data_IF_480096129189
#
_entry.id   IF_480096129189
#
_cell.length_a   1.000
_cell.length_b   1.000
_cell.length_c   1.000
_cell.angle_alpha   90.00
_cell.angle_beta   90.00
_cell.angle_gamma   90.00
#
_symmetry.space_group_name_H-M   'P 1'
#
loop_
_entity.id
_entity.type
_entity.pdbx_description
1 polymer ?
#
# COMPACT_ATOMS: atom_id res chain seq x y z
N UNK A 1 -4.63 -1.42 -17.78
CA UNK A 1 -3.96 -1.25 -16.48
C UNK A 1 -4.83 -0.66 -15.91
N UNK A 2 -5.82 -1.36 -15.04
CA UNK A 2 -6.80 -0.37 -14.35
C UNK A 2 -6.52 0.45 -13.13
N UNK A 3 -6.82 1.86 -13.20
CA UNK A 3 -6.35 2.73 -12.42
C UNK A 3 -6.54 2.57 -11.27
N UNK A 4 -5.65 3.18 -10.45
CA UNK A 4 -6.31 3.71 -8.72
C UNK A 4 -7.24 4.38 -8.79
N UNK A 5 -8.57 4.29 -7.94
CA UNK A 5 -9.64 5.62 -7.75
C UNK A 5 -8.80 6.20 -6.58
N UNK A 6 -8.69 7.50 -6.43
CA UNK A 6 -7.87 8.67 -5.57
C UNK A 6 -9.52 9.62 -5.07
N UNK A 7 -9.73 9.69 -3.75
CA UNK A 7 -10.53 10.42 -3.47
C UNK A 7 -9.95 10.93 -2.05
N UNK A 8 -10.10 12.48 -1.47
CA UNK A 8 -9.99 12.39 -0.54
C UNK A 8 -11.79 11.83 0.38
N UNK A 9 -11.22 11.46 1.23
CA UNK A 9 -11.79 11.07 2.40
C UNK A 9 -12.20 11.91 3.63
N UNK A 10 -11.71 12.33 4.11
CA UNK A 10 -11.68 12.97 5.13
C UNK A 10 -10.78 14.30 5.28
N UNK A 11 -11.40 15.45 5.85
CA UNK A 11 -10.27 16.67 6.33
C UNK A 11 -10.71 16.65 7.34
N UNK A 12 -9.69 17.16 8.59
CA UNK A 12 -9.91 17.58 10.04
C UNK A 12 -8.37 18.28 10.19
N UNK A 13 -9.02 19.97 11.18
CA UNK A 13 -8.21 20.33 11.41
C UNK A 13 -8.09 20.03 13.40
N UNK A 14 -6.51 20.14 13.40
CA UNK A 14 -6.10 20.15 14.94
C UNK A 14 -5.41 21.22 15.11
N UNK A 15 -6.05 21.47 16.32
CA UNK A 15 -4.58 22.31 17.61
C UNK A 15 -4.08 21.47 17.75
N UNK A 16 -2.55 20.82 17.65
CA UNK A 16 -1.64 20.17 17.74
C UNK A 16 -1.51 20.55 19.69
N UNK A 17 -0.70 19.79 19.90
CA UNK A 17 0.20 19.90 21.75
C UNK A 17 0.85 20.80 21.97
N UNK A 18 1.35 21.38 20.37
CA UNK A 18 2.31 22.84 20.51
C UNK A 18 1.20 23.55 19.38
N UNK A 19 1.70 24.84 19.77
CA UNK A 19 0.82 25.83 19.13
C UNK A 19 0.74 26.26 17.97
N UNK A 20 1.06 25.21 16.54
CA UNK A 20 0.84 24.91 15.42
C UNK A 20 -0.20 24.52 14.89
N UNK A 21 -1.20 25.37 14.51
CA UNK A 21 -2.25 24.49 13.71
C UNK A 21 -1.89 23.54 12.32
N UNK A 22 -2.67 22.41 12.45
CA UNK A 22 -2.42 21.43 11.15
C UNK A 22 -3.59 21.02 10.83
N UNK A 23 -3.68 20.83 9.54
CA UNK A 23 -4.68 20.34 8.69
C UNK A 23 -3.94 18.73 8.46
N UNK A 24 -5.16 17.63 8.31
CA UNK A 24 -4.91 16.47 8.14
C UNK A 24 -6.15 16.20 6.65
N UNK A 25 -5.06 16.24 5.57
CA UNK A 25 -6.18 15.26 4.39
C UNK A 25 -5.92 14.29 4.22
N UNK A 26 -6.71 13.39 4.42
CA UNK A 26 -7.14 11.78 4.03
C UNK A 26 -7.49 11.36 3.41
N UNK A 27 -6.72 10.69 1.80
CA UNK A 27 -7.06 10.30 0.66
C UNK A 27 -7.18 8.33 1.30
N UNK A 28 -9.02 8.34 0.24
CA UNK A 28 -8.67 6.91 0.26
C UNK A 28 -8.30 6.85 -1.05
N UNK A 29 -7.54 5.14 -1.19
CA UNK A 29 -7.10 4.83 -2.70
C UNK A 29 -7.47 3.24 -2.60
N UNK A 30 -8.45 3.24 -3.87
CA UNK A 30 -8.83 1.65 -4.08
C UNK A 30 -8.81 1.47 -5.69
N UNK A 31 -8.13 0.11 -5.87
CA UNK A 31 -7.86 -0.60 -6.82
C UNK A 31 -8.17 -2.10 -6.51
N UNK A 32 -9.40 -2.63 -7.52
CA UNK A 32 -9.30 -4.30 -6.98
C UNK A 32 -9.38 -4.66 -5.24
N UNK A 33 -8.32 -5.00 -5.46
CA UNK A 33 -8.42 -5.73 -4.02
C UNK A 33 -7.40 -5.36 -2.58
N UNK A 34 -7.16 -4.11 -3.74
CA UNK A 34 -5.94 -3.10 -2.88
C UNK A 34 -7.12 -2.29 -2.37
N UNK A 35 -7.13 -1.95 -0.76
CA UNK A 35 -7.76 -0.58 -0.55
C UNK A 35 -7.53 0.31 0.79
N UNK A 36 -6.92 1.17 0.58
CA UNK A 36 -5.76 2.04 1.90
C UNK A 36 -6.29 3.11 2.26
N UNK A 37 -5.91 4.24 2.98
CA UNK A 37 -6.00 5.08 3.42
C UNK A 37 -4.62 6.07 3.88
N UNK A 38 -4.40 6.89 3.23
CA UNK A 38 -3.22 7.83 3.46
C UNK A 38 -2.99 9.47 3.91
N UNK A 39 -2.70 9.53 5.10
CA UNK A 39 -3.10 10.59 5.42
C UNK A 39 -1.75 11.70 5.56
N UNK A 40 -2.28 12.88 5.18
CA UNK A 40 -1.18 14.13 4.70
C UNK A 40 -1.39 15.39 6.09
N UNK A 41 -0.96 15.75 6.55
CA UNK A 41 -0.61 16.86 7.44
C UNK A 41 0.35 17.72 6.68
N UNK A 42 -0.55 18.89 6.66
CA UNK A 42 0.26 20.22 6.27
C UNK A 42 -0.06 20.97 7.32
N UNK A 43 0.99 22.11 7.45
CA UNK A 43 0.74 23.45 8.74
C UNK A 43 0.04 24.34 8.14
N UNK A 44 -1.14 24.84 8.82
CA UNK A 44 -2.03 25.89 8.60
C UNK A 44 -1.32 27.00 8.43
N UNK A 45 0.21 27.36 8.53
CA UNK A 45 1.01 28.25 8.18
C UNK A 45 1.38 28.78 6.86
N UNK A 46 1.14 27.63 6.17
CA UNK A 46 2.20 27.01 4.84
C UNK A 46 1.32 27.83 3.47
N UNK A 47 -0.09 27.63 3.94
CA UNK A 47 -1.37 27.05 2.68
C UNK A 47 -2.78 28.12 2.98
N UNK A 48 -3.03 28.75 1.99
CA UNK A 48 -4.44 29.27 2.19
C UNK A 48 -5.32 27.95 2.40
N UNK A 49 -6.46 28.27 2.74
CA UNK A 49 -7.60 27.31 2.94
C UNK A 49 -8.47 26.80 1.70
N UNK A 50 -8.24 27.47 0.52
CA UNK A 50 -8.41 27.29 -0.82
C UNK A 50 -7.37 26.38 -1.71
N UNK A 51 -6.61 26.31 -1.14
CA UNK A 51 -5.23 25.75 -1.65
C UNK A 51 -4.84 24.27 -0.64
N UNK A 52 -5.44 23.97 0.33
CA UNK A 52 -4.83 22.74 0.96
C UNK A 52 -5.26 21.35 0.27
N UNK A 53 -5.91 21.37 -0.17
CA UNK A 53 -6.18 19.79 -0.89
C UNK A 53 -5.33 19.93 -2.11
N UNK A 54 -4.79 20.82 -2.85
CA UNK A 54 -4.09 20.97 -3.94
C UNK A 54 -2.22 20.46 -3.80
N UNK A 55 -2.04 21.13 -2.00
CA UNK A 55 -0.68 21.27 -1.40
C UNK A 55 -0.89 19.52 -1.13
N UNK A 56 -1.70 19.09 -0.39
CA UNK A 56 -1.70 17.59 0.25
C UNK A 56 -2.00 16.68 -1.22
N UNK A 57 -2.45 17.20 -2.49
CA UNK A 57 -2.20 15.84 -3.51
C UNK A 57 -1.01 16.21 -4.18
N UNK A 58 0.04 17.45 -3.58
CA UNK A 58 1.10 17.40 -4.21
C UNK A 58 2.36 16.75 -3.37
N UNK A 59 2.15 16.74 -2.44
CA UNK A 59 2.75 16.03 -0.89
C UNK A 59 2.52 14.61 -1.72
N UNK A 60 1.39 14.39 -1.62
CA UNK A 60 1.11 12.67 -1.68
C UNK A 60 2.10 11.87 -3.02
N UNK A 61 2.10 12.92 -3.96
CA UNK A 61 1.98 12.04 -5.43
C UNK A 61 4.01 12.13 -5.10
N UNK A 62 4.87 13.44 -4.30
CA UNK A 62 6.16 13.38 -4.40
C UNK A 62 6.32 12.10 -3.27
N UNK A 63 5.24 11.54 -1.96
CA UNK A 63 5.37 10.66 -1.37
C UNK A 63 5.57 9.32 -2.07
N UNK A 64 4.07 9.01 -3.26
CA UNK A 64 4.49 7.76 -3.89
C UNK A 64 5.49 7.99 -5.05
N UNK A 65 5.79 9.05 -5.25
CA UNK A 65 6.74 8.66 -6.32
C UNK A 65 8.11 8.13 -5.43
N UNK A 66 8.43 8.88 -4.46
CA UNK A 66 9.91 8.16 -3.27
C UNK A 66 9.52 6.35 -3.16
N UNK A 67 8.37 6.36 -2.66
CA UNK A 67 8.44 4.91 -2.11
C UNK A 67 8.55 3.64 -3.68
N UNK A 68 7.86 4.26 -4.45
CA UNK A 68 7.84 3.76 -6.10
C UNK A 68 9.64 3.27 -6.47
N UNK A 69 10.03 4.81 -5.70
CA UNK A 69 11.88 4.45 -6.72
C UNK A 69 11.71 3.43 -5.42
N UNK A 70 11.83 3.45 -4.24
CA UNK A 70 12.42 2.50 -2.80
C UNK A 70 11.44 1.10 -3.49
N UNK A 71 10.80 0.99 -3.63
CA UNK A 71 10.10 -0.14 -4.07
C UNK A 71 10.65 -1.22 -4.72
N UNK A 72 11.22 -0.52 -5.85
CA UNK A 72 11.42 -0.73 -7.54
C UNK A 72 12.32 -2.58 -7.86
N UNK A 73 13.02 -2.10 -6.82
CA UNK A 73 14.04 -3.35 -6.84
C UNK A 73 12.50 -5.03 -6.06
N UNK A 74 11.95 -4.47 -5.22
CA UNK A 74 11.04 -5.75 -4.26
C UNK A 74 9.85 -6.72 -5.72
N UNK A 75 10.29 -5.93 -7.07
CA UNK A 75 9.36 -6.52 -7.78
C UNK A 75 10.23 -8.30 -8.06
N UNK A 76 9.65 -9.21 -7.68
CA UNK A 76 10.43 -10.92 -8.34
C UNK A 76 10.75 -10.74 -9.50
N UNK A 77 11.72 -11.17 -9.90
CA UNK A 77 12.49 -12.00 -10.98
C UNK A 77 11.45 -13.35 -11.67
N UNK A 78 11.97 -13.06 -12.67
CA UNK A 78 10.86 -14.60 -13.32
C UNK A 78 11.44 -15.68 -12.46
N UNK A 79 12.69 -15.62 -12.35
CA UNK A 79 13.57 -16.49 -11.19
C UNK A 79 12.92 -16.91 -10.50
N UNK A 80 12.59 -15.81 -9.32
CA UNK A 80 12.22 -15.57 -7.92
C UNK A 80 10.68 -16.23 -7.94
N UNK A 81 10.18 -16.09 -9.11
CA UNK A 81 8.88 -16.38 -9.43
C UNK A 81 8.80 -18.53 -9.41
N UNK A 82 9.63 -18.74 -10.69
CA UNK A 82 9.56 -20.40 -10.63
C UNK A 82 10.05 -20.65 -9.08
N UNK A 83 10.83 -20.00 -8.25
CA UNK A 83 11.27 -20.60 -7.12
C UNK A 83 10.19 -20.81 -6.47
N UNK A 84 9.23 -19.65 -5.97
CA UNK A 84 7.93 -20.21 -5.40
C UNK A 84 7.44 -20.80 -5.67
N UNK A 85 6.96 -21.22 -7.10
CA UNK A 85 6.14 -22.18 -7.67
C UNK A 85 6.47 -23.14 -7.22
N UNK A 86 7.92 -23.91 -7.12
CA UNK A 86 8.57 -25.25 -7.18
C UNK A 86 8.03 -25.76 -5.30
N UNK A 87 8.20 -24.25 -4.81
CA UNK A 87 7.77 -24.77 -3.05
C UNK A 87 6.47 -24.78 -2.72
N UNK A 88 5.70 -24.12 -3.75
CA UNK A 88 4.03 -24.35 -3.44
C UNK A 88 3.88 -26.20 -3.91
N UNK A 89 4.55 -26.12 -4.41
CA UNK A 89 3.84 -28.19 -4.46
C UNK A 89 4.66 -28.37 -3.72
N UNK A 90 3.64 -28.57 -2.04
CA UNK A 90 3.80 -29.49 -1.33
C UNK A 90 4.31 -30.99 -2.02
N UNK A 91 5.17 -31.52 -1.39
CA UNK A 91 5.14 -33.48 -1.64
C UNK A 91 3.72 -33.70 -1.61
N UNK A 92 3.46 -34.50 -2.62
CA UNK A 92 1.88 -35.11 -2.74
C UNK A 92 2.63 -36.51 -1.67
N UNK A 93 1.83 -36.60 -0.77
CA UNK A 93 2.51 -37.90 0.06
C UNK A 93 2.64 -39.29 -0.06
N UNK A 94 3.01 -39.46 -0.68
CA UNK A 94 2.86 -40.91 -1.48
C UNK A 94 2.67 -41.66 -0.36
N UNK A 95 1.16 -42.10 -0.71
CA UNK A 95 1.05 -42.88 0.12
C UNK A 95 1.07 -44.22 -0.47
N UNK A 96 2.33 -44.47 0.75
CA UNK A 96 2.84 -46.19 0.62
C UNK A 96 1.32 -46.92 0.42
N UNK A 97 1.24 -47.60 -0.18
CA UNK A 97 0.67 -48.95 -0.40
C UNK A 97 1.24 -49.84 0.29
N UNK A 98 0.82 -50.05 1.76
CA UNK A 98 1.39 -51.48 2.50
C UNK A 98 0.58 -52.20 2.11
N UNK A 99 1.17 -52.83 1.11
CA UNK A 99 0.82 -54.45 1.16
C UNK A 99 1.02 -55.09 2.47
N UNK A 100 -0.51 -55.69 3.04
CA UNK A 100 -0.91 -56.46 4.02
C UNK A 100 -0.59 -57.88 3.29
N UNK A 101 0.07 -58.61 3.52
CA UNK A 101 0.50 -59.72 3.13
C UNK A 101 0.82 -60.53 4.27
N UNK A 102 -0.23 -61.39 4.58
CA UNK A 102 -0.37 -62.18 6.13
C UNK A 102 -1.62 -63.10 6.10
N UNK A 103 -1.62 -64.41 4.94
CA UNK A 103 -1.35 -65.61 5.83
C UNK A 103 -2.51 -66.29 6.06
#
# INVERSE_FOLDING_TARGET
>A
MSKFKIKVARIETGIGSRADPHVCVTFQIKRAEVSFQVPIRLSVSDYDDTEMVQAARSALHRTFAELAAQSRDWSLSATDLRKLSRMSLRPKTQTTRARHRKQ
#
